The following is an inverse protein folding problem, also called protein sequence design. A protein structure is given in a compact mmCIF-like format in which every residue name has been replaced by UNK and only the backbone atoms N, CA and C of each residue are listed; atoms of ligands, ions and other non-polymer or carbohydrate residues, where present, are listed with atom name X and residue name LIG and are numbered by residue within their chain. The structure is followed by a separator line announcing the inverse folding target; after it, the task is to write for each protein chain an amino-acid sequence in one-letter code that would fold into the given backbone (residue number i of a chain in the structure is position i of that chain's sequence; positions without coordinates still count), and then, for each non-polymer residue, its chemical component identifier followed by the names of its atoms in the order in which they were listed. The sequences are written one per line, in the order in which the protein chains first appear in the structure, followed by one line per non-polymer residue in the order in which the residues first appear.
data_IF_368117480104
#
_entry.id   IF_368117480104
#
_cell.length_a   1.000
_cell.length_b   1.000
_cell.length_c   1.000
_cell.angle_alpha   90.00
_cell.angle_beta   90.00
_cell.angle_gamma   90.00
#
_symmetry.space_group_name_H-M   'P 1'
#
loop_
_entity.id
_entity.type
_entity.pdbx_description
1 polymer ?
#
# COMPACT_ATOMS: atom_id res chain seq x y z
N UNK A 1 -64.53 45.89 -33.00
CA UNK A 1 -64.34 44.61 -33.94
C UNK A 1 -62.63 45.18 -33.44
N UNK A 2 -62.23 43.88 -33.23
CA UNK A 2 -60.62 44.04 -32.61
C UNK A 2 -60.28 42.46 -33.15
N UNK A 3 -59.63 42.19 -34.21
CA UNK A 3 -59.29 41.31 -34.98
C UNK A 3 -57.76 40.48 -33.69
N UNK A 4 -57.66 39.44 -32.86
CA UNK A 4 -56.39 38.76 -32.76
C UNK A 4 -56.11 37.98 -33.43
N UNK A 5 -54.73 38.27 -33.89
CA UNK A 5 -53.65 36.97 -34.86
C UNK A 5 -53.03 36.68 -33.98
N UNK A 6 -53.36 35.34 -33.67
CA UNK A 6 -52.68 34.08 -32.95
C UNK A 6 -51.45 33.83 -33.86
N UNK A 7 -50.38 34.26 -33.35
CA UNK A 7 -48.78 33.60 -33.98
C UNK A 7 -48.57 32.40 -33.50
N UNK A 8 -48.26 31.37 -34.18
CA UNK A 8 -48.02 30.56 -33.76
C UNK A 8 -46.25 30.13 -33.96
N UNK A 9 -45.96 30.25 -32.84
CA UNK A 9 -44.27 29.61 -32.55
C UNK A 9 -44.12 28.09 -32.58
N UNK A 10 -43.55 27.96 -33.96
CA UNK A 10 -42.93 26.46 -34.07
C UNK A 10 -41.64 26.23 -33.22
N UNK A 11 -41.84 26.15 -32.01
CA UNK A 11 -40.46 25.33 -31.28
C UNK A 11 -40.25 23.74 -32.27
N UNK A 12 -39.38 24.20 -33.02
CA UNK A 12 -38.30 23.06 -33.67
C UNK A 12 -37.20 22.73 -32.39
N UNK A 13 -37.62 21.31 -31.95
CA UNK A 13 -37.23 20.49 -30.76
C UNK A 13 -36.29 19.54 -31.61
N UNK A 14 -34.93 20.08 -31.84
CA UNK A 14 -33.64 19.72 -32.06
C UNK A 14 -33.61 18.38 -31.34
N UNK A 15 -33.69 17.18 -31.51
CA UNK A 15 -33.19 15.95 -31.07
C UNK A 15 -31.81 15.49 -31.19
N UNK A 16 -30.74 16.20 -30.64
CA UNK A 16 -29.48 15.75 -30.78
C UNK A 16 -29.41 14.44 -30.41
N UNK A 17 -29.71 12.88 -31.50
CA UNK A 17 -29.05 12.07 -30.81
C UNK A 17 -27.90 11.85 -30.33
N UNK A 18 -27.92 11.59 -29.43
CA UNK A 18 -26.53 11.15 -28.06
C UNK A 18 -25.96 9.84 -29.29
N UNK A 19 -24.75 10.24 -29.70
CA UNK A 19 -24.50 9.01 -29.98
C UNK A 19 -23.97 8.30 -29.05
N UNK A 20 -24.22 6.73 -28.73
CA UNK A 20 -24.22 6.22 -27.58
C UNK A 20 -22.80 6.58 -26.97
N UNK A 21 -22.10 6.32 -25.90
CA UNK A 21 -20.79 6.21 -25.35
C UNK A 21 -20.10 5.31 -25.93
N UNK A 22 -18.70 5.15 -26.33
CA UNK A 22 -18.32 3.94 -27.18
C UNK A 22 -17.86 3.26 -26.15
N UNK A 23 -18.55 1.79 -26.84
CA UNK A 23 -17.98 0.33 -25.77
C UNK A 23 -16.56 0.43 -25.94
N UNK A 24 -15.89 0.63 -24.73
CA UNK A 24 -14.53 -0.12 -24.71
C UNK A 24 -14.00 -0.78 -24.71
N UNK A 25 -14.78 -1.92 -24.39
CA UNK A 25 -14.66 -3.95 -24.80
C UNK A 25 -14.78 -4.11 -26.00
N UNK A 26 -15.94 -3.59 -26.55
CA UNK A 26 -16.37 -4.05 -28.08
C UNK A 26 -15.48 -3.25 -28.96
N UNK A 27 -15.63 -2.07 -28.91
CA UNK A 27 -14.57 -0.89 -29.87
C UNK A 27 -13.47 -0.92 -30.05
N UNK A 28 -12.99 -0.83 -28.90
CA UNK A 28 -11.70 -0.07 -28.85
C UNK A 28 -10.54 -1.38 -28.36
N UNK A 29 -10.85 -1.88 -27.26
CA UNK A 29 -9.92 -3.21 -27.04
C UNK A 29 -9.42 -4.04 -27.84
N UNK A 30 -10.48 -4.32 -28.82
CA UNK A 30 -10.31 -5.50 -29.98
C UNK A 30 -9.72 -5.00 -30.79
N UNK A 31 -9.58 -3.62 -30.97
CA UNK A 31 -8.46 -2.65 -32.45
C UNK A 31 -7.10 -2.01 -31.41
N UNK A 32 -6.96 -1.73 -30.27
CA UNK A 32 -5.95 -2.17 -29.71
C UNK A 32 -5.17 -3.19 -29.30
N UNK A 33 -5.88 -4.48 -28.92
CA UNK A 33 -5.02 -5.67 -29.15
C UNK A 33 -4.40 -6.06 -30.30
N UNK A 34 -5.33 -6.46 -31.51
CA UNK A 34 -4.83 -6.62 -33.14
C UNK A 34 -3.88 -5.62 -33.42
N UNK A 35 -3.57 -4.58 -33.05
CA UNK A 35 -2.84 -3.17 -34.15
C UNK A 35 -1.77 -2.81 -32.99
N UNK A 36 -1.59 -2.83 -31.50
CA UNK A 36 -0.88 -2.42 -30.91
C UNK A 36 -0.17 -2.98 -29.68
N UNK A 37 -0.88 -4.06 -29.30
CA UNK A 37 -0.42 -4.86 -27.96
C UNK A 37 0.43 -6.12 -28.40
N UNK A 38 0.90 -5.90 -29.43
CA UNK A 38 2.30 -6.84 -29.95
C UNK A 38 3.45 -6.07 -29.94
N UNK A 39 3.75 -4.77 -29.68
CA UNK A 39 4.78 -3.65 -29.66
C UNK A 39 4.61 -2.89 -27.85
N UNK A 40 2.92 -2.91 -27.99
CA UNK A 40 2.89 -2.06 -26.44
C UNK A 40 1.93 -3.01 -25.32
N UNK A 41 2.32 -3.73 -25.32
CA UNK A 41 1.94 -4.74 -24.47
C UNK A 41 2.44 -5.09 -23.17
N UNK A 42 1.51 -6.06 -22.53
CA UNK A 42 2.49 -6.75 -21.12
C UNK A 42 3.74 -6.85 -21.17
N UNK A 43 4.15 -7.98 -22.40
CA UNK A 43 5.39 -8.51 -22.59
C UNK A 43 6.29 -7.46 -23.19
N UNK A 44 5.97 -6.75 -23.70
CA UNK A 44 7.08 -5.46 -24.56
C UNK A 44 6.51 -4.27 -24.45
N UNK A 45 7.11 -3.09 -24.47
CA UNK A 45 7.25 -1.52 -23.88
C UNK A 45 7.72 -0.72 -24.72
N UNK A 46 7.57 -0.66 -26.05
CA UNK A 46 8.48 -0.08 -26.74
C UNK A 46 8.14 1.16 -27.08
N UNK A 47 9.13 2.04 -26.65
CA UNK A 47 9.31 3.32 -26.24
C UNK A 47 8.49 3.94 -25.19
N UNK A 48 8.34 2.75 -23.96
CA UNK A 48 8.13 2.88 -22.55
C UNK A 48 6.60 2.78 -22.75
N UNK A 49 5.81 2.69 -23.86
CA UNK A 49 4.67 2.81 -23.68
C UNK A 49 3.89 1.48 -23.45
N UNK A 50 2.97 1.50 -22.67
CA UNK A 50 2.02 0.11 -23.16
C UNK A 50 0.54 0.53 -22.94
N UNK A 51 -0.09 0.36 -23.50
CA UNK A 51 -1.60 0.37 -24.28
C UNK A 51 -3.20 -1.22 -23.78
N UNK A 52 -2.22 -1.91 -22.87
CA UNK A 52 -2.79 -2.51 -21.82
C UNK A 52 -4.20 -2.33 -20.67
N UNK A 53 -3.81 -1.27 -20.03
CA UNK A 53 -4.30 -0.15 -19.00
C UNK A 53 -4.22 1.12 -19.00
N UNK A 54 -5.21 2.10 -18.27
CA UNK A 54 -5.64 3.30 -18.32
C UNK A 54 -4.12 4.16 -17.86
N UNK A 55 -3.92 3.65 -16.75
CA UNK A 55 -2.74 4.27 -15.96
C UNK A 55 -1.73 4.22 -17.07
N UNK A 56 -0.97 3.39 -17.69
CA UNK A 56 0.05 3.25 -18.36
C UNK A 56 0.40 3.78 -19.81
N UNK A 57 -1.50 3.91 -19.98
CA UNK A 57 -1.66 4.48 -21.82
C UNK A 57 -1.80 6.14 -21.17
N UNK A 58 -2.32 6.63 -20.08
CA UNK A 58 -2.01 8.18 -19.75
C UNK A 58 -0.33 8.25 -19.63
N UNK A 59 0.06 7.40 -18.93
CA UNK A 59 1.77 8.25 -18.98
C UNK A 59 2.30 8.83 -20.21
N UNK A 60 3.21 9.56 -19.66
CA UNK A 60 3.92 9.66 -21.11
C UNK A 60 5.18 8.63 -21.29
N UNK A 61 5.28 8.34 -21.97
CA UNK A 61 6.27 7.17 -22.84
C UNK A 61 7.37 7.70 -22.73
N UNK A 62 8.80 7.11 -23.36
CA UNK A 62 10.62 7.94 -23.65
C UNK A 62 10.72 9.33 -24.32
N UNK A 63 9.40 9.27 -24.82
CA UNK A 63 9.06 10.79 -25.73
C UNK A 63 8.64 11.97 -24.82
N UNK A 64 8.23 11.90 -23.54
CA UNK A 64 7.89 12.13 -22.79
C UNK A 64 6.71 13.39 -23.07
N UNK A 65 6.23 12.87 -23.68
CA UNK A 65 5.17 13.53 -24.52
C UNK A 65 3.54 12.79 -24.41
N UNK A 66 2.33 13.39 -23.46
CA UNK A 66 1.27 12.56 -23.14
C UNK A 66 0.37 11.58 -24.55
N UNK A 67 0.73 10.47 -24.21
CA UNK A 67 0.20 9.28 -25.42
C UNK A 67 -1.22 9.99 -25.73
N UNK A 68 -1.84 10.13 -24.60
CA UNK A 68 -3.53 10.28 -24.66
C UNK A 68 -3.72 10.93 -23.70
N UNK A 69 -4.34 12.40 -23.96
CA UNK A 69 -4.78 13.22 -23.35
C UNK A 69 -6.77 13.03 -23.25
N UNK A 70 -7.46 12.67 -22.18
CA UNK A 70 -8.26 12.33 -22.27
C UNK A 70 -9.50 13.82 -22.00
N UNK A 71 -10.05 13.48 -23.11
CA UNK A 71 -11.28 15.01 -23.86
C UNK A 71 -10.54 15.53 -24.67
N UNK A 72 -8.88 15.27 -25.24
CA UNK A 72 -8.82 15.87 -26.42
C UNK A 72 -7.77 15.10 -27.32
N UNK A 73 -8.34 14.86 -28.26
CA UNK A 73 -7.50 13.55 -29.48
C UNK A 73 -6.74 14.59 -30.45
N UNK A 74 -6.50 15.77 -30.27
CA UNK A 74 -6.10 16.46 -31.07
C UNK A 74 -4.36 16.47 -30.48
N UNK A 75 -4.43 16.78 -29.36
CA UNK A 75 -3.61 16.42 -28.18
C UNK A 75 -2.59 15.43 -28.06
N UNK A 76 -3.51 14.56 -28.20
CA UNK A 76 -3.08 13.36 -28.02
C UNK A 76 -2.07 12.60 -29.11
N UNK A 77 -0.61 11.87 -28.75
CA UNK A 77 0.36 11.61 -29.34
C UNK A 77 0.15 10.74 -30.11
N UNK A 78 -1.15 9.95 -29.66
CA UNK A 78 -1.26 8.36 -29.95
C UNK A 78 -2.27 8.81 -31.30
N UNK A 79 -3.21 9.87 -31.62
CA UNK A 79 -3.74 10.45 -33.15
C UNK A 79 -2.55 10.33 -33.74
N UNK A 80 -1.63 11.29 -33.52
CA UNK A 80 -1.05 11.81 -34.46
C UNK A 80 -0.25 10.56 -34.77
N UNK A 81 0.46 9.98 -34.37
CA UNK A 81 1.20 8.80 -34.79
C UNK A 81 0.31 8.02 -35.56
N UNK A 82 -0.65 7.15 -35.70
CA UNK A 82 -1.52 6.58 -36.09
C UNK A 82 -2.28 7.29 -37.67
N UNK A 83 -2.26 8.58 -37.40
CA UNK A 83 -2.91 9.39 -39.19
C UNK A 83 -1.79 9.71 -39.62
N UNK A 84 -0.78 9.26 -38.89
CA UNK A 84 0.59 9.82 -39.41
C UNK A 84 1.18 9.06 -40.90
N UNK A 85 1.36 9.77 -42.20
CA UNK A 85 1.61 9.34 -43.63
C UNK A 85 3.26 9.13 -43.20
N UNK A 86 4.00 9.98 -42.43
CA UNK A 86 5.45 9.86 -42.46
C UNK A 86 6.15 8.28 -42.10
N UNK A 87 6.83 7.84 -42.72
CA UNK A 87 7.34 6.43 -42.50
C UNK A 87 8.06 6.30 -41.22
N UNK A 88 8.89 7.36 -40.85
CA UNK A 88 9.15 7.46 -39.43
C UNK A 88 8.52 7.41 -38.21
N UNK A 89 6.99 7.98 -38.27
CA UNK A 89 6.39 8.80 -37.45
C UNK A 89 5.28 7.92 -37.18
N UNK A 90 4.74 7.17 -38.43
CA UNK A 90 3.77 6.08 -38.34
C UNK A 90 3.51 5.11 -37.53
N UNK A 91 2.42 4.99 -36.94
CA UNK A 91 1.98 3.55 -36.32
C UNK A 91 0.62 3.28 -36.54
N UNK A 92 0.94 1.52 -37.07
CA UNK A 92 2.19 0.62 -36.32
C UNK A 92 2.65 0.96 -37.61
N UNK A 93 4.63 0.95 -37.32
CA UNK A 93 5.34 1.03 -38.17
C UNK A 93 5.65 -0.22 -39.03
N UNK A 94 5.10 -1.15 -39.49
CA UNK A 94 5.08 -2.26 -40.14
C UNK A 94 3.52 -2.69 -39.91
N UNK A 95 3.08 -3.76 -40.88
CA UNK A 95 1.86 -4.46 -41.06
C UNK A 95 0.47 -3.52 -41.46
N UNK A 96 -0.94 -4.00 -41.21
CA UNK A 96 -2.06 -2.87 -41.78
C UNK A 96 -2.37 -2.11 -40.75
N UNK A 97 -2.22 -1.00 -41.05
CA UNK A 97 -2.52 0.62 -40.80
C UNK A 97 -4.25 -0.03 -40.40
N UNK A 98 -4.48 1.16 -39.50
CA UNK A 98 -6.14 1.33 -39.50
C UNK A 98 -6.64 1.95 -40.35
N UNK A 99 -7.82 2.19 -40.15
CA UNK A 99 -8.32 3.08 -41.61
C UNK A 99 -9.04 4.43 -41.01
N UNK A 100 -9.42 4.69 -41.70
CA UNK A 100 -9.69 6.19 -41.11
C UNK A 100 -11.18 6.04 -40.13
N UNK A 101 -12.13 5.00 -40.86
CA UNK A 101 -13.02 4.90 -39.44
C UNK A 101 -12.62 4.52 -38.68
N UNK A 102 -11.46 3.77 -37.97
CA UNK A 102 -10.74 3.19 -36.45
C UNK A 102 -10.06 4.27 -36.03
N UNK A 103 -9.45 5.24 -37.19
CA UNK A 103 -8.92 6.16 -36.33
C UNK A 103 -9.91 7.53 -36.18
N UNK A 104 -11.29 7.60 -36.45
CA UNK A 104 -12.06 8.07 -36.07
C UNK A 104 -13.02 7.79 -34.49
N UNK A 105 -12.77 6.41 -34.71
CA UNK A 105 -13.36 5.79 -33.30
C UNK A 105 -12.43 6.10 -32.44
N UNK A 106 -10.86 5.89 -33.15
CA UNK A 106 -10.08 6.43 -31.79
C UNK A 106 -9.93 7.72 -30.97
N UNK A 107 -10.41 8.43 -31.64
CA UNK A 107 -10.49 10.05 -31.79
C UNK A 107 -11.95 10.21 -30.57
N UNK A 108 -12.90 9.85 -30.92
CA UNK A 108 -13.99 10.07 -30.58
C UNK A 108 -14.07 9.59 -29.23
N UNK A 109 -13.39 7.64 -28.83
CA UNK A 109 -13.50 7.81 -27.65
C UNK A 109 -12.29 8.50 -26.42
N UNK A 110 -11.17 9.39 -27.58
CA UNK A 110 -10.59 9.89 -26.89
C UNK A 110 -11.36 11.50 -26.19
N UNK A 111 -11.99 11.97 -27.02
CA UNK A 111 -13.03 12.78 -26.79
C UNK A 111 -13.85 12.99 -25.79
N UNK A 112 -14.48 11.99 -25.64
CA UNK A 112 -15.41 11.54 -24.95
C UNK A 112 -14.28 10.75 -23.44
N UNK A 113 -13.06 11.06 -23.21
CA UNK A 113 -12.85 11.08 -21.66
C UNK A 113 -12.10 10.31 -21.71
N UNK A 114 -11.41 8.86 -23.24
CA UNK A 114 -10.68 7.86 -23.06
C UNK A 114 -11.01 7.14 -22.10
N UNK A 115 -12.33 6.69 -21.97
CA UNK A 115 -13.31 5.57 -20.64
C UNK A 115 -12.66 4.57 -20.98
N UNK A 116 -11.66 3.75 -19.95
CA UNK A 116 -11.45 2.29 -19.63
C UNK A 116 -12.66 1.60 -19.09
N UNK A 117 -12.51 0.18 -19.29
CA UNK A 117 -13.24 -0.20 -18.10
C UNK A 117 -12.78 -0.25 -16.72
N UNK A 118 -13.71 -0.19 -15.50
CA UNK A 118 -13.03 -0.40 -14.48
C UNK A 118 -11.63 -1.18 -13.89
N UNK A 119 -10.85 -0.19 -13.57
CA UNK A 119 -9.47 -0.88 -12.82
C UNK A 119 -9.44 -2.23 -12.41
N UNK A 120 -8.94 -2.90 -13.40
CA UNK A 120 -8.48 -4.30 -12.42
C UNK A 120 -9.37 -4.21 -10.84
N UNK A 121 -9.97 -5.24 -10.11
CA UNK A 121 -10.26 -5.20 -8.95
C UNK A 121 -9.07 -4.83 -7.92
N UNK A 122 -9.20 -3.24 -7.54
CA UNK A 122 -7.59 -3.02 -6.25
C UNK A 122 -7.34 -4.11 -5.68
N UNK A 123 -6.20 -4.83 -5.14
CA UNK A 123 -5.45 -5.83 -4.57
C UNK A 123 -6.11 -5.20 -3.61
N UNK A 124 -6.49 -6.10 -2.34
CA UNK A 124 -7.52 -6.27 -1.29
C UNK A 124 -6.51 -5.21 -0.12
N UNK A 125 -5.17 -5.56 -0.03
CA UNK A 125 -4.31 -4.92 0.80
C UNK A 125 -4.23 -3.85 0.61
N UNK A 126 -4.43 -2.69 -0.52
CA UNK A 126 -4.64 -1.14 -0.93
C UNK A 126 -6.45 -0.73 -1.12
N UNK A 127 -7.30 -2.03 -0.04
CA UNK A 127 -8.27 -1.35 0.27
C UNK A 127 -8.48 -0.83 1.71
N UNK A 128 -9.17 0.15 2.18
CA UNK A 128 -9.36 0.45 3.18
C UNK A 128 -10.33 -0.88 4.09
N UNK A 129 -9.48 -1.09 5.12
CA UNK A 129 -10.28 -2.34 5.84
C UNK A 129 -11.74 -1.86 6.12
N UNK A 130 -12.81 -2.58 6.06
CA UNK A 130 -14.25 -2.40 6.82
C UNK A 130 -14.48 -3.60 7.99
N UNK A 131 -14.84 -2.97 8.82
CA UNK A 131 -15.16 -3.61 10.03
C UNK A 131 -16.58 -4.79 9.41
N UNK A 132 -16.53 -5.85 9.32
CA UNK A 132 -17.41 -6.91 8.86
C UNK A 132 -18.42 -6.84 10.43
N UNK A 133 -19.83 -7.39 9.62
CA UNK A 133 -20.50 -7.80 10.43
C UNK A 133 -20.15 -9.07 11.13
N UNK A 134 -20.20 -9.30 12.80
CA UNK A 134 -20.05 -10.83 13.63
C UNK A 134 -21.00 -11.76 12.49
N UNK A 135 -20.39 -12.92 12.94
CA UNK A 135 -20.98 -14.22 12.42
C UNK A 135 -21.98 -14.40 13.33
N UNK A 136 -23.03 -14.69 13.02
CA UNK A 136 -23.84 -14.99 14.10
C UNK A 136 -24.11 -16.63 14.21
N UNK A 137 -23.77 -17.28 15.83
CA UNK A 137 -23.40 -18.07 16.31
C UNK A 137 -24.74 -18.69 16.82
N UNK A 138 -24.79 -19.76 17.66
CA UNK A 138 -25.73 -20.46 18.54
C UNK A 138 -24.72 -20.95 19.52
N UNK A 139 -23.84 -20.20 20.14
CA UNK A 139 -23.31 -20.73 21.10
C UNK A 139 -22.69 -19.22 21.94
N UNK A 140 -22.45 -19.83 23.27
CA UNK A 140 -21.84 -19.17 24.53
C UNK A 140 -20.44 -18.82 24.86
N UNK A 141 -19.46 -19.78 23.75
CA UNK A 141 -17.94 -19.83 23.68
C UNK A 141 -17.42 -18.34 23.44
N UNK A 142 -18.09 -17.90 22.08
CA UNK A 142 -17.07 -16.20 22.05
C UNK A 142 -17.64 -15.12 23.16
N UNK A 143 -15.99 -14.92 23.91
CA UNK A 143 -16.13 -13.60 24.58
C UNK A 143 -15.75 -12.55 24.17
N UNK A 144 -15.82 -12.36 22.75
CA UNK A 144 -15.58 -11.59 22.08
C UNK A 144 -15.22 -11.30 20.17
N UNK A 145 -14.94 -10.56 19.74
CA UNK A 145 -15.88 -10.20 18.45
C UNK A 145 -14.71 -11.25 17.82
N UNK A 146 -13.75 -11.59 17.94
CA UNK A 146 -12.37 -12.26 17.34
C UNK A 146 -13.32 -13.93 16.96
N UNK A 147 -13.39 -14.35 18.69
CA UNK A 147 -14.04 -15.61 19.02
C UNK A 147 -15.12 -15.92 18.16
N UNK A 148 -16.02 -14.93 17.55
CA UNK A 148 -17.47 -15.19 16.61
C UNK A 148 -16.70 -15.36 15.56
N UNK A 149 -15.41 -15.08 14.68
CA UNK A 149 -15.23 -15.32 13.42
C UNK A 149 -13.91 -16.83 13.46
N UNK A 150 -13.55 -16.95 14.88
CA UNK A 150 -12.80 -17.84 15.08
C UNK A 150 -13.72 -19.48 15.21
N UNK A 151 -14.91 -19.34 15.83
CA UNK A 151 -15.48 -20.26 16.21
C UNK A 151 -16.20 -20.45 14.69
N UNK A 152 -17.05 -19.40 13.80
CA UNK A 152 -17.53 -19.76 12.67
C UNK A 152 -16.92 -20.37 11.95
N UNK A 153 -15.14 -20.03 11.73
CA UNK A 153 -14.48 -21.01 11.13
C UNK A 153 -14.29 -22.12 11.03
N UNK A 154 -14.35 -22.73 12.79
CA UNK A 154 -13.92 -24.17 13.23
C UNK A 154 -15.09 -24.72 12.90
N UNK A 155 -16.39 -24.39 12.98
CA UNK A 155 -17.49 -25.11 12.60
C UNK A 155 -17.70 -25.46 11.43
N UNK A 156 -17.15 -24.34 10.25
CA UNK A 156 -16.97 -24.78 8.84
C UNK A 156 -16.16 -25.60 8.42
N UNK A 157 -15.31 -25.92 9.69
CA UNK A 157 -14.13 -27.23 9.31
C UNK A 157 -14.76 -28.37 10.27
N UNK A 158 -15.94 -28.19 10.33
CA UNK A 158 -16.43 -29.76 11.40
C UNK A 158 -15.73 -29.58 12.87
N UNK A 159 -14.47 -28.31 13.26
CA UNK A 159 -13.76 -28.55 14.35
C UNK A 159 -14.09 -27.82 15.75
N UNK A 160 -14.16 -28.14 16.43
CA UNK A 160 -14.56 -27.71 17.70
C UNK A 160 -13.25 -27.09 18.73
N UNK A 161 -13.81 -25.87 19.72
CA UNK A 161 -12.71 -25.55 20.45
C UNK A 161 -11.78 -26.76 21.64
N UNK A 162 -10.81 -26.44 21.68
CA UNK A 162 -10.21 -26.59 22.43
C UNK A 162 -10.45 -26.84 23.99
N UNK A 163 -10.68 -27.66 25.07
CA UNK A 163 -10.65 -26.86 26.60
C UNK A 163 -9.92 -25.66 26.79
N UNK A 164 -9.87 -25.03 27.65
CA UNK A 164 -9.30 -24.24 27.82
C UNK A 164 -8.29 -24.74 28.40
N UNK A 165 -6.79 -24.55 28.39
CA UNK A 165 -5.31 -25.13 29.21
C UNK A 165 -5.99 -24.78 30.70
N UNK A 166 -4.84 -25.30 31.12
CA UNK A 166 -4.71 -25.99 32.78
C UNK A 166 -4.12 -24.17 33.23
N UNK A 167 -4.75 -24.01 34.71
CA UNK A 167 -4.14 -22.58 35.02
C UNK A 167 -2.86 -22.31 35.26
N UNK A 168 -1.85 -23.63 35.81
CA UNK A 168 -0.59 -23.05 35.40
C UNK A 168 0.38 -23.32 34.16
N UNK A 169 -0.29 -23.32 32.77
CA UNK A 169 -0.21 -23.19 31.13
C UNK A 169 -1.03 -22.03 30.79
N UNK A 170 -1.59 -21.07 31.45
CA UNK A 170 -2.38 -20.29 30.84
C UNK A 170 -1.60 -19.15 31.74
N UNK A 171 -1.43 -19.50 32.83
CA UNK A 171 0.10 -18.14 33.98
C UNK A 171 1.07 -18.34 32.42
N UNK A 172 1.66 -19.63 32.18
CA UNK A 172 2.98 -19.47 31.55
C UNK A 172 3.03 -18.64 30.39
N UNK A 173 2.06 -18.80 29.85
CA UNK A 173 1.89 -18.97 28.26
C UNK A 173 1.56 -17.24 28.29
N UNK A 174 0.88 -16.53 28.91
CA UNK A 174 0.34 -14.93 29.31
C UNK A 174 1.80 -14.64 29.84
N UNK A 175 2.71 -14.79 30.69
CA UNK A 175 3.69 -14.41 31.18
C UNK A 175 4.66 -14.17 29.60
N UNK A 176 5.08 -15.53 29.38
CA UNK A 176 5.71 -15.24 28.09
C UNK A 176 5.37 -14.62 26.77
N UNK A 177 4.22 -14.42 26.73
CA UNK A 177 3.37 -13.57 25.61
C UNK A 177 3.71 -12.12 25.68
N UNK A 178 3.42 -11.80 27.07
CA UNK A 178 3.55 -10.30 27.50
C UNK A 178 4.46 -9.03 28.03
N UNK A 179 5.17 -10.41 28.69
CA UNK A 179 6.82 -9.73 29.31
C UNK A 179 8.05 -11.33 28.39
N UNK A 180 7.85 -11.90 27.76
CA UNK A 180 8.98 -12.65 27.50
C UNK A 180 9.50 -13.79 28.96
N UNK A 181 9.22 -13.67 29.74
CA UNK A 181 9.91 -14.36 31.28
C UNK A 181 8.85 -14.69 31.61
N UNK A 182 8.82 -16.35 31.70
CA UNK A 182 8.46 -17.33 33.11
C UNK A 182 7.77 -16.48 34.37
N UNK A 183 6.69 -17.01 34.96
CA UNK A 183 6.01 -16.77 36.48
C UNK A 183 7.24 -17.50 37.02
N UNK A 184 7.00 -16.44 38.22
CA UNK A 184 8.01 -17.27 40.08
C UNK A 184 7.22 -18.04 40.06
N UNK A 185 7.74 -19.21 40.81
CA UNK A 185 7.15 -19.94 41.70
C UNK A 185 6.11 -19.28 42.56
N UNK A 186 6.73 -18.26 43.42
CA UNK A 186 5.74 -17.47 43.93
C UNK A 186 4.66 -16.77 43.58
N UNK A 187 4.76 -16.07 41.99
CA UNK A 187 3.77 -15.91 41.24
C UNK A 187 2.56 -17.10 41.09
N UNK A 188 3.19 -17.85 40.93
CA UNK A 188 2.01 -18.89 40.17
C UNK A 188 1.22 -19.26 41.52
N UNK A 189 2.10 -19.80 42.45
CA UNK A 189 1.13 -20.27 44.04
C UNK A 189 0.50 -19.34 44.16
N UNK A 190 0.68 -17.94 44.29
CA UNK A 190 -0.47 -16.69 44.39
C UNK A 190 -1.60 -16.55 43.36
N UNK A 191 -1.55 -16.99 42.24
CA UNK A 191 -2.58 -17.11 41.22
C UNK A 191 -3.35 -18.45 41.62
N UNK A 192 -2.73 -19.50 41.16
CA UNK A 192 -3.12 -20.83 42.11
C UNK A 192 -3.90 -21.01 43.13
N UNK A 193 -4.11 -20.08 44.25
CA UNK A 193 -4.86 -19.69 45.27
C UNK A 193 -5.88 -18.54 45.23
N UNK A 194 -5.62 -17.63 44.28
CA UNK A 194 -6.87 -16.74 43.71
C UNK A 194 -8.08 -17.55 43.38
N UNK A 195 -9.09 -17.63 43.79
CA UNK A 195 -10.56 -18.35 43.51
C UNK A 195 -10.87 -17.20 42.76
N UNK A 196 -10.92 -16.05 42.60
CA UNK A 196 -11.88 -14.81 42.01
C UNK A 196 -11.81 -14.55 40.54
N UNK A 197 -13.18 -14.56 39.99
CA UNK A 197 -13.38 -14.86 38.92
C UNK A 197 -12.49 -14.01 37.66
N UNK A 198 -11.74 -12.71 37.90
CA UNK A 198 -11.19 -12.07 37.49
C UNK A 198 -9.69 -12.36 37.64
N UNK A 199 -9.33 -13.46 38.32
CA UNK A 199 -7.79 -14.06 38.55
C UNK A 199 -7.05 -13.60 37.88
N UNK A 200 -7.32 -13.88 36.46
CA UNK A 200 -6.19 -14.19 35.04
C UNK A 200 -6.49 -12.49 34.50
N UNK A 201 -7.34 -12.18 34.97
CA UNK A 201 -7.58 -10.45 34.39
C UNK A 201 -6.80 -9.65 34.92
N UNK A 202 -6.70 -9.88 36.21
CA UNK A 202 -5.06 -8.94 37.08
C UNK A 202 -4.18 -9.62 36.87
N UNK A 203 -4.11 -10.80 36.29
CA UNK A 203 -2.07 -11.10 35.87
C UNK A 203 -2.04 -10.74 34.54
N UNK A 204 -3.38 -9.99 33.81
CA UNK A 204 -2.78 -9.42 32.68
C UNK A 204 -2.35 -8.07 32.91
N UNK A 205 -3.31 -7.10 33.47
CA UNK A 205 -3.31 -6.16 33.63
C UNK A 205 -1.77 -5.66 34.37
N UNK A 206 -1.48 -6.88 35.66
CA UNK A 206 -0.11 -6.57 36.30
C UNK A 206 0.72 -6.61 34.83
N UNK A 207 0.45 -7.82 34.15
CA UNK A 207 1.65 -7.52 32.86
C UNK A 207 1.93 -6.70 31.97
N UNK A 208 1.00 -5.62 31.99
CA UNK A 208 0.63 -5.03 30.43
C UNK A 208 1.29 -3.54 31.32
N UNK A 209 1.01 -3.54 32.81
CA UNK A 209 1.72 -2.41 33.53
C UNK A 209 3.20 -2.33 33.76
N UNK A 210 3.67 -3.88 33.18
CA UNK A 210 5.28 -3.83 33.62
C UNK A 210 5.90 -3.33 32.74
N UNK A 211 7.28 -2.70 33.05
CA UNK A 211 8.03 -2.07 31.88
C UNK A 211 8.54 -3.05 30.68
N UNK A 212 8.84 -4.11 31.80
CA UNK A 212 9.40 -6.01 30.73
C UNK A 212 8.15 -5.80 29.52
N UNK A 213 6.97 -5.39 29.25
CA UNK A 213 5.74 -5.02 28.31
C UNK A 213 6.94 -4.76 27.32
N UNK A 214 7.20 -3.62 27.11
CA UNK A 214 7.55 -2.52 26.02
C UNK A 214 9.06 -3.32 25.83
N UNK A 215 10.03 -3.82 27.12
CA UNK A 215 11.18 -4.77 26.22
C UNK A 215 10.57 -5.85 25.62
N UNK A 216 9.89 -6.32 26.05
CA UNK A 216 9.88 -7.71 25.06
C UNK A 216 9.04 -7.16 23.55
N UNK A 217 8.43 -5.92 23.88
CA UNK A 217 7.61 -5.67 22.01
C UNK A 217 8.03 -4.99 21.40
N UNK A 218 9.29 -4.30 22.21
CA UNK A 218 10.35 -3.63 21.29
C UNK A 218 10.93 -4.41 20.12
N UNK A 219 11.41 -5.59 21.02
CA UNK A 219 12.44 -6.03 20.15
C UNK A 219 11.89 -6.31 18.30
N UNK A 220 10.86 -6.70 18.40
CA UNK A 220 10.13 -7.25 16.87
C UNK A 220 10.30 -6.02 16.13
N UNK A 221 10.10 -4.87 16.79
CA UNK A 221 10.14 -3.45 16.38
C UNK A 221 11.38 -2.99 15.69
N UNK A 222 11.86 -3.05 16.93
CA UNK A 222 13.54 -3.26 16.36
C UNK A 222 14.28 -4.22 15.20
N UNK A 223 13.62 -5.22 15.11
CA UNK A 223 14.27 -6.03 14.50
C UNK A 223 13.78 -5.66 12.92
N UNK A 224 12.17 -4.98 12.47
CA UNK A 224 11.70 -4.28 11.53
C UNK A 224 12.85 -3.42 11.22
N UNK A 225 12.67 -2.02 11.81
CA UNK A 225 13.60 -1.15 12.08
C UNK A 225 15.14 -1.53 11.50
N UNK A 226 15.71 -2.68 11.86
CA UNK A 226 17.31 -3.30 11.58
C UNK A 226 18.27 -2.08 12.41
N UNK A 227 17.55 -2.27 13.72
CA UNK A 227 18.46 -1.64 15.06
C UNK A 227 19.43 -2.78 15.34
N UNK A 228 20.45 -1.61 15.59
CA UNK A 228 22.39 -2.15 15.94
C UNK A 228 22.55 -1.15 16.41
N UNK A 229 23.83 -1.68 17.44
CA UNK A 229 24.83 -0.86 18.32
C UNK A 229 25.85 -1.03 17.69
N UNK A 230 26.11 -1.39 16.32
CA UNK A 230 27.28 -0.94 15.15
C UNK A 230 26.65 -0.63 14.36
N UNK A 231 27.85 -0.01 12.93
CA UNK A 231 27.71 0.50 11.74
C UNK A 231 27.25 -1.14 10.94
N UNK A 232 27.42 -1.86 11.43
CA UNK A 232 26.87 -2.94 10.25
C UNK A 232 27.50 -3.28 9.27
N UNK A 233 28.68 -2.44 8.66
CA UNK A 233 29.73 -2.51 7.57
C UNK A 233 31.55 -2.35 8.16
N UNK A 234 32.12 -3.84 6.98
CA UNK A 234 33.43 -3.96 7.50
C UNK A 234 34.21 -3.94 8.52
N UNK A 235 34.41 -3.10 9.49
CA UNK A 235 35.24 -2.68 10.80
C UNK A 235 34.05 -2.58 11.68
N UNK A 236 32.98 -2.80 11.36
CA UNK A 236 31.50 -2.57 12.23
C UNK A 236 31.86 -2.05 13.86
N UNK A 237 32.27 -0.71 13.86
CA UNK A 237 32.24 0.08 14.83
C UNK A 237 31.16 0.45 15.48
N UNK A 238 31.67 0.56 17.13
CA UNK A 238 30.14 0.71 17.49
C UNK A 238 29.70 2.16 17.23
N UNK A 239 28.11 2.11 17.39
CA UNK A 239 27.50 3.32 17.50
C UNK A 239 26.48 3.74 18.52
N UNK A 240 26.15 4.90 19.06
CA UNK A 240 25.10 5.10 20.08
C UNK A 240 23.52 5.35 19.30
N UNK A 241 23.24 4.13 18.93
CA UNK A 241 21.82 4.34 18.86
C UNK A 241 20.88 4.10 19.93
N UNK A 242 21.37 3.76 21.56
CA UNK A 242 20.30 3.22 22.58
C UNK A 242 19.24 4.16 22.57
N UNK A 243 19.46 5.48 22.38
CA UNK A 243 18.37 6.40 22.80
C UNK A 243 17.14 6.48 22.04
N UNK A 244 16.90 5.67 20.53
CA UNK A 244 16.17 5.52 19.71
C UNK A 244 15.10 4.07 20.36
N UNK A 245 15.95 2.83 20.69
CA UNK A 245 15.71 1.97 21.35
C UNK A 245 14.89 2.27 22.27
N UNK A 246 15.59 3.09 23.59
CA UNK A 246 14.34 3.09 25.02
C UNK A 246 13.13 4.17 24.87
N UNK A 247 13.09 4.92 23.28
CA UNK A 247 11.95 5.72 22.96
C UNK A 247 10.82 4.51 22.19
N UNK A 248 11.86 3.47 21.73
CA UNK A 248 10.34 2.46 21.14
C UNK A 248 10.13 1.85 22.37
N UNK A 249 10.80 1.43 23.44
CA UNK A 249 10.22 0.79 24.62
C UNK A 249 9.38 1.78 25.58
N UNK A 250 9.65 3.09 25.37
CA UNK A 250 8.89 3.55 26.40
C UNK A 250 7.58 3.91 25.33
N UNK A 251 7.87 3.96 24.14
CA UNK A 251 5.82 4.28 23.16
C UNK A 251 5.05 3.43 23.78
N UNK A 252 5.57 2.03 23.79
CA UNK A 252 4.74 0.50 24.11
C UNK A 252 4.26 0.53 25.16
N UNK A 253 5.27 0.81 26.46
CA UNK A 253 4.95 1.10 27.67
C UNK A 253 3.76 2.20 28.07
N UNK A 254 3.91 3.02 27.44
CA UNK A 254 3.09 3.86 27.28
C UNK A 254 1.49 3.90 26.33
N UNK A 255 1.61 2.72 25.87
CA UNK A 255 0.20 2.60 24.66
C UNK A 255 0.37 3.59 23.65
N UNK A 256 1.09 4.09 22.91
CA UNK A 256 1.16 4.90 22.12
C UNK A 256 0.24 4.67 21.39
N UNK A 257 -0.61 5.77 20.55
CA UNK A 257 -1.49 5.35 19.63
C UNK A 257 -0.57 5.18 18.11
N UNK A 258 -0.72 4.09 17.55
CA UNK A 258 -0.25 3.46 16.22
C UNK A 258 0.44 4.93 15.29
N UNK A 259 -0.96 5.48 15.31
CA UNK A 259 -0.66 6.53 14.28
C UNK A 259 0.41 7.95 14.79
N UNK A 260 0.32 8.17 15.80
CA UNK A 260 1.52 8.70 16.61
C UNK A 260 3.03 8.18 16.50
N UNK A 261 2.72 7.14 16.88
CA UNK A 261 4.42 6.10 16.47
C UNK A 261 4.80 6.13 15.31
N UNK A 262 4.03 6.39 14.10
CA UNK A 262 4.47 6.53 12.86
C UNK A 262 5.01 7.70 12.52
N UNK A 263 4.07 8.44 12.64
CA UNK A 263 4.45 9.97 13.05
C UNK A 263 5.63 10.84 12.97
N UNK A 264 5.65 10.05 14.52
CA UNK A 264 7.17 10.92 15.02
C UNK A 264 8.63 9.68 14.45
N UNK A 265 8.60 8.67 14.38
CA UNK A 265 9.34 7.62 13.66
C UNK A 265 10.18 8.52 12.18
N UNK A 266 8.91 8.82 11.40
CA UNK A 266 9.04 8.85 9.93
C UNK A 266 9.64 10.78 10.12
N UNK A 267 8.89 11.64 10.86
CA UNK A 267 8.83 13.01 10.83
C UNK A 267 8.57 13.58 12.08
N UNK A 268 8.97 13.14 13.05
CA UNK A 268 9.35 13.65 14.39
C UNK A 268 9.94 15.17 14.78
N UNK A 269 11.39 15.03 14.03
CA UNK A 269 11.69 16.38 14.21
C UNK A 269 11.23 17.49 13.41
N UNK A 270 9.98 17.59 12.44
CA UNK A 270 9.61 18.26 11.67
C UNK A 270 8.03 18.94 12.17
N UNK A 271 7.65 18.11 13.53
CA UNK A 271 6.47 18.76 14.34
C UNK A 271 6.53 19.94 14.92
N UNK A 272 5.94 20.63 14.36
CA UNK A 272 5.82 22.21 15.60
C UNK A 272 6.56 22.02 16.90
N UNK A 273 7.69 22.59 17.07
CA UNK A 273 8.29 22.50 18.50
C UNK A 273 8.57 21.29 18.67
N UNK A 274 9.00 20.37 18.15
CA UNK A 274 9.56 19.11 18.22
C UNK A 274 10.12 19.04 19.20
N UNK A 275 10.11 18.29 20.23
CA UNK A 275 10.60 18.00 21.73
C UNK A 275 11.42 16.93 21.80
N UNK A 276 12.37 16.51 22.28
CA UNK A 276 13.88 16.02 22.63
C UNK A 276 13.26 14.26 21.97
N UNK A 277 12.02 13.82 22.71
CA UNK A 277 11.56 12.04 22.45
C UNK A 277 11.07 12.50 21.06
N UNK A 278 10.64 13.16 20.29
CA UNK A 278 10.08 13.39 18.90
C UNK A 278 11.51 13.60 18.09
N UNK A 279 12.38 13.99 18.41
CA UNK A 279 13.57 13.92 18.09
C UNK A 279 14.18 12.63 17.49
N UNK A 280 14.29 11.64 18.76
CA UNK A 280 15.12 10.83 19.00
C UNK A 280 14.13 9.44 18.82
N UNK A 281 12.96 9.93 18.19
CA UNK A 281 11.92 8.90 16.65
C UNK A 281 12.05 8.69 16.08
N UNK A 282 12.84 9.58 15.23
CA UNK A 282 13.92 9.79 14.31
C UNK A 282 14.73 9.10 14.41
N UNK A 283 15.26 8.16 15.08
CA UNK A 283 16.15 7.28 14.69
C UNK A 283 16.05 5.96 13.78
N UNK A 284 14.91 5.68 13.50
CA UNK A 284 14.28 4.85 12.53
C UNK A 284 15.19 4.88 11.36
N UNK A 285 15.24 5.91 10.95
CA UNK A 285 16.67 6.46 9.83
C UNK A 285 17.59 6.71 10.17
N UNK A 286 18.27 6.37 11.25
CA UNK A 286 19.83 6.03 11.51
C UNK A 286 20.12 5.31 11.63
N UNK A 287 19.35 3.74 11.49
CA UNK A 287 19.62 2.53 11.36
C UNK A 287 20.22 2.01 10.16
N UNK A 288 20.69 2.48 9.06
CA UNK A 288 21.26 1.75 7.85
C UNK A 288 22.18 1.54 8.30
N UNK A 289 22.80 0.28 7.29
CA UNK A 289 24.20 0.01 7.50
C UNK A 289 25.66 1.29 6.64
N UNK A 290 26.36 1.70 7.71
CA UNK A 290 27.12 2.94 7.62
C UNK A 290 28.29 2.97 7.16
N UNK A 291 29.03 3.06 5.93
CA UNK A 291 30.36 2.60 5.68
C UNK A 291 31.06 4.61 6.43
N UNK A 292 31.93 3.76 7.27
CA UNK A 292 33.00 4.96 7.75
C UNK A 292 34.37 5.08 7.46
N UNK A 293 35.04 4.36 7.03
CA UNK A 293 36.01 4.01 6.43
C UNK A 293 36.54 5.23 5.31
N UNK A 294 37.80 5.20 5.71
CA UNK A 294 38.62 5.63 4.42
C UNK A 294 38.33 5.40 2.93
N UNK A 295 38.17 5.60 1.98
CA UNK A 295 38.48 5.49 0.49
C UNK A 295 35.81 5.88 0.20
N UNK A 296 35.71 5.90 0.61
CA UNK A 296 34.31 5.72 0.49
C UNK A 296 33.74 6.98 -0.30
N UNK A 297 33.04 6.83 -1.27
CA UNK A 297 32.96 7.77 -1.69
C UNK A 297 31.50 8.47 -1.39
N UNK A 298 31.73 9.48 -0.80
CA UNK A 298 30.69 10.25 0.25
C UNK A 298 28.75 10.40 -0.44
N UNK A 299 29.09 10.93 -2.12
CA UNK A 299 27.61 10.80 -2.43
C UNK A 299 27.26 9.35 -2.65
N UNK A 300 27.74 8.43 -3.13
CA UNK A 300 27.17 6.90 -3.59
C UNK A 300 26.67 6.53 -2.11
N UNK A 301 27.53 6.74 -0.91
CA UNK A 301 27.37 6.25 0.50
C UNK A 301 26.23 7.17 1.04
N UNK A 302 25.36 8.15 0.47
CA UNK A 302 24.41 9.10 0.53
C UNK A 302 23.30 8.37 0.25
N UNK A 303 23.23 8.17 -1.22
CA UNK A 303 22.74 7.63 -2.46
C UNK A 303 22.00 6.32 -1.67
N UNK A 304 22.80 5.30 -1.64
CA UNK A 304 23.16 4.10 -0.81
C UNK A 304 22.39 4.13 0.52
N UNK A 305 22.52 4.64 1.19
CA UNK A 305 21.58 5.31 2.45
C UNK A 305 20.03 5.38 2.72
N UNK A 306 19.73 6.62 1.12
CA UNK A 306 18.13 7.16 0.94
C UNK A 306 18.00 5.65 0.29
N UNK A 307 18.15 4.81 -0.76
CA UNK A 307 17.41 3.86 -1.17
C UNK A 307 16.77 2.82 0.15
N UNK A 308 18.13 2.45 0.97
CA UNK A 308 17.43 1.65 2.02
C UNK A 308 17.11 1.96 3.15
N UNK A 309 17.00 3.15 3.53
CA UNK A 309 15.65 4.25 4.18
C UNK A 309 14.00 4.24 3.85
N UNK A 310 14.33 4.22 2.15
CA UNK A 310 13.10 4.23 1.20
C UNK A 310 12.17 2.62 1.60
N UNK A 311 13.25 1.84 1.31
CA UNK A 311 13.14 0.03 1.23
C UNK A 311 12.57 -0.13 2.60
N UNK A 312 13.53 0.47 3.51
CA UNK A 312 12.94 -0.09 4.92
C UNK A 312 11.55 0.77 5.41
N UNK A 313 11.38 2.02 4.88
CA UNK A 313 10.33 2.72 5.61
C UNK A 313 8.64 1.99 4.57
N UNK A 314 9.30 1.41 3.36
CA UNK A 314 8.12 1.04 2.45
C UNK A 314 7.67 -0.55 3.18
N UNK A 315 9.18 -1.35 3.54
CA UNK A 315 8.81 -3.15 3.90
C UNK A 315 7.74 -2.59 5.12
N UNK A 316 8.12 -1.96 6.45
CA UNK A 316 7.86 -1.88 7.58
C UNK A 316 6.00 -1.12 7.52
N UNK A 317 6.22 0.02 7.03
CA UNK A 317 4.56 0.73 7.08
C UNK A 317 3.84 0.47 5.87
N UNK A 318 4.22 -0.08 4.90
CA UNK A 318 3.60 0.01 3.76
C UNK A 318 3.33 -1.48 3.44
N UNK A 319 4.19 -2.80 3.72
CA UNK A 319 4.38 -3.88 3.58
C UNK A 319 4.74 -4.62 2.55
N UNK A 320 5.02 -3.31 1.37
CA UNK A 320 5.78 -3.79 0.12
C UNK A 320 6.85 -3.41 -0.13
N UNK A 321 7.78 -4.09 -0.88
CA UNK A 321 9.23 -3.94 -0.87
C UNK A 321 9.65 -3.82 -2.33
N UNK A 322 10.20 -1.94 -1.80
CA UNK A 322 10.67 -0.99 -2.90
C UNK A 322 11.83 -1.66 -3.47
N UNK A 323 12.95 -2.60 -3.33
CA UNK A 323 13.82 -2.86 -3.84
C UNK A 323 13.95 -3.28 -5.47
N UNK A 324 13.13 -3.81 -5.91
CA UNK A 324 13.11 -3.85 -7.74
C UNK A 324 12.76 -2.76 -7.93
N UNK A 325 12.40 -1.62 -7.47
CA UNK A 325 11.55 -0.80 -7.94
C UNK A 325 13.28 0.45 -8.66
N UNK A 326 14.46 -0.06 -7.61
CA UNK A 326 15.21 0.79 -7.64
C UNK A 326 15.99 0.61 -8.81
N UNK A 327 15.56 -0.29 -10.09
CA UNK A 327 16.28 -0.64 -11.07
C UNK A 327 15.09 -0.92 -12.22
N UNK A 328 13.63 -1.05 -12.00
CA UNK A 328 12.88 -1.36 -13.26
C UNK A 328 11.74 -1.16 -12.10
N UNK A 329 10.62 -1.05 -12.99
CA UNK A 329 9.06 -1.32 -12.09
C UNK A 329 8.73 -2.10 -11.34
N UNK A 330 8.15 -2.49 -10.40
CA UNK A 330 7.90 -3.14 -9.54
C UNK A 330 6.95 -4.35 -10.10
N UNK A 331 7.39 -5.27 -10.11
CA UNK A 331 6.59 -6.70 -10.91
C UNK A 331 5.20 -6.53 -10.63
N UNK A 332 5.01 -6.72 -9.43
CA UNK A 332 3.34 -6.89 -9.10
C UNK A 332 2.65 -6.13 -8.75
N UNK A 333 3.80 -5.49 -7.09
CA UNK A 333 3.04 -3.92 -6.98
C UNK A 333 2.74 -3.09 -8.20
N UNK A 334 2.31 -1.81 -7.44
CA UNK A 334 1.60 -0.78 -8.56
C UNK A 334 2.94 0.41 -8.02
N UNK A 335 3.85 0.33 -8.04
CA UNK A 335 5.18 1.29 -8.00
C UNK A 335 6.11 0.98 -8.90
N UNK A 336 6.47 1.95 -9.55
CA UNK A 336 7.60 2.70 -10.89
C UNK A 336 8.71 2.52 -9.94
N UNK A 337 9.88 2.79 -10.97
CA UNK A 337 10.84 3.47 -10.87
C UNK A 337 11.05 5.34 -10.54
N UNK A 338 10.13 5.60 -10.56
CA UNK A 338 9.94 7.03 -10.69
C UNK A 338 9.12 7.75 -9.14
N UNK A 339 8.47 6.62 -8.47
CA UNK A 339 8.09 6.60 -7.01
C UNK A 339 8.72 6.95 -5.77
#
# INVERSE_FOLDING_TARGET
MIRSRIILLTIGLLFALKAGAIDFPKEIQPLLAERCFKCHGEKKRKGGLRLTNRRDALAPGDSGKATIVPGDSAASLLIKKISSTEPKEQMPPKGTRLTAAQIDLMRQWIDEGATWPEPEPQHWAYVKPKRPPLPQLKSKWPRNGIDHFILARLNKEGLKPSPQAPPEQLLRRVHLDLIGIPPSPTVLDKFLKDSSPIAYEKVVDQLLASPRYGERWARPWLDLARYADSNGFQADQLRDSWAYRDWVIDAFNTDMPFDQFVIEQIAGDLLPNATPAQRIATGFHRTPTCNVEAGVHPEENRVNQIFDRVNTTASVFLGATFDCAQCHNHKYDPFSMKD
#
